data_IF_481096842866
#
_entry.id   IF_481096842866
#
_cell.length_a   1.000
_cell.length_b   1.000
_cell.length_c   1.000
_cell.angle_alpha   90.00
_cell.angle_beta   90.00
_cell.angle_gamma   90.00
#
_symmetry.space_group_name_H-M   'P 1'
#
loop_
_entity.id
_entity.type
_entity.pdbx_description
1 polymer ?
#
# COMPACT_ATOMS: atom_id res chain seq x y z
N UNK A 1 -22.56 -3.55 -1.38
CA UNK A 1 -21.30 -2.86 -1.97
C UNK A 1 -20.35 -2.40 -0.86
N UNK A 2 -21.18 -1.44 0.09
CA UNK A 2 -20.16 -1.24 1.81
C UNK A 2 -20.25 -2.17 2.12
N UNK A 3 -20.96 -3.30 2.45
CA UNK A 3 -20.40 -4.25 3.37
C UNK A 3 -19.59 -5.35 3.43
N UNK A 4 -19.25 -5.00 1.95
CA UNK A 4 -18.03 -6.10 1.48
C UNK A 4 -16.69 -5.93 2.08
N UNK A 5 -16.71 -4.12 2.41
CA UNK A 5 -15.47 -3.19 3.25
C UNK A 5 -15.15 -3.68 4.33
N UNK A 6 -15.82 -4.60 4.91
CA UNK A 6 -15.73 -5.02 6.63
C UNK A 6 -15.05 -5.97 6.24
N UNK A 7 -14.91 -6.70 5.48
CA UNK A 7 -14.09 -8.07 5.61
C UNK A 7 -12.89 -8.31 4.21
N UNK A 8 -12.73 -7.04 4.12
CA UNK A 8 -11.92 -6.45 3.44
C UNK A 8 -10.31 -7.53 4.34
N UNK A 9 -9.86 -8.77 3.94
CA UNK A 9 -8.67 -8.86 4.30
C UNK A 9 -7.56 -8.27 3.78
N UNK A 10 -6.47 -7.86 4.07
CA UNK A 10 -5.29 -7.56 2.86
C UNK A 10 -5.10 -8.07 1.41
N UNK A 11 -5.35 -9.53 1.92
CA UNK A 11 -5.43 -10.02 0.57
C UNK A 11 -6.82 -10.04 -0.28
N UNK A 12 -7.36 -9.80 -0.43
CA UNK A 12 -8.64 -9.29 -1.42
C UNK A 12 -8.49 -7.74 -2.01
N UNK A 13 -7.61 -7.03 -1.19
CA UNK A 13 -7.50 -5.84 -1.57
C UNK A 13 -6.14 -6.38 -2.72
N UNK A 14 -5.40 -6.82 -2.25
CA UNK A 14 -4.36 -7.57 -3.13
C UNK A 14 -4.39 -8.66 -4.71
N UNK A 15 -5.87 -9.05 -4.08
CA UNK A 15 -5.92 -9.67 -5.25
C UNK A 15 -6.72 -9.25 -6.48
N UNK A 16 -7.51 -8.19 -6.11
CA UNK A 16 -7.82 -7.28 -6.76
C UNK A 16 -6.43 -6.29 -7.74
N UNK A 17 -5.19 -6.11 -7.29
CA UNK A 17 -4.55 -5.17 -8.05
C UNK A 17 -3.99 -4.06 -7.89
N UNK A 18 -4.22 -3.35 -8.69
CA UNK A 18 -3.95 -1.64 -8.51
C UNK A 18 -5.45 -1.04 -8.68
N UNK A 19 -6.19 -2.02 -9.89
CA UNK A 19 -7.68 -0.96 -9.87
C UNK A 19 -8.57 -1.33 -8.54
N UNK A 20 -8.58 -2.27 -7.69
CA UNK A 20 -9.02 -2.28 -6.55
C UNK A 20 -8.77 -1.56 -5.66
N UNK A 21 -7.31 -1.60 -5.39
CA UNK A 21 -7.01 -0.12 -4.80
C UNK A 21 -7.41 1.22 -5.11
N UNK A 22 -6.74 1.55 -6.42
CA UNK A 22 -7.84 3.14 -6.76
C UNK A 22 -9.05 3.09 -7.07
N UNK A 23 -10.08 2.28 -7.09
CA UNK A 23 -11.49 2.15 -6.13
C UNK A 23 -11.81 2.21 -5.14
N UNK A 24 -11.04 1.57 -4.11
CA UNK A 24 -11.54 2.30 -2.85
C UNK A 24 -10.55 3.61 -2.40
N UNK A 25 -9.31 4.05 -3.07
CA UNK A 25 -8.82 5.71 -2.84
C UNK A 25 -9.56 6.02 -3.38
N UNK A 26 -10.91 6.07 -4.85
CA UNK A 26 -11.93 6.83 -5.14
C UNK A 26 -13.26 7.09 -4.19
N UNK A 27 -13.33 5.71 -3.88
CA UNK A 27 -14.22 6.49 -2.62
C UNK A 27 -14.18 7.68 -1.63
N UNK A 28 -12.84 7.53 -0.97
CA UNK A 28 -12.21 8.11 0.17
C UNK A 28 -12.11 9.96 -0.54
N UNK A 29 -12.25 10.24 -2.36
CA UNK A 29 -12.23 11.37 -2.85
C UNK A 29 -13.55 12.17 -2.74
N UNK A 30 -13.60 12.64 -1.81
CA UNK A 30 -15.06 13.25 -1.18
C UNK A 30 -15.03 14.85 -2.60
N UNK A 31 -14.37 15.39 -2.34
CA UNK A 31 -14.10 16.54 -2.76
C UNK A 31 -13.90 16.59 -4.76
N UNK A 32 -13.87 15.58 -5.16
CA UNK A 32 -13.57 15.06 -6.61
C UNK A 32 -12.07 16.18 -7.11
N UNK A 33 -11.22 16.08 -5.96
CA UNK A 33 -9.89 17.20 -6.36
C UNK A 33 -9.44 16.47 -7.61
N UNK A 34 -9.28 17.16 -8.15
CA UNK A 34 -8.21 16.72 -9.87
C UNK A 34 -6.66 16.72 -9.05
N UNK A 35 -6.12 16.82 -8.05
CA UNK A 35 -5.24 16.44 -7.91
C UNK A 35 -4.85 15.08 -6.91
N UNK A 36 -5.90 14.67 -6.08
CA UNK A 36 -6.14 13.68 -5.64
C UNK A 36 -6.14 12.58 -6.85
N UNK A 37 -6.99 12.91 -7.36
CA UNK A 37 -7.06 12.06 -9.12
C UNK A 37 -6.05 11.80 -9.20
N UNK A 38 -5.30 12.58 -10.14
CA UNK A 38 -4.31 12.71 -10.46
C UNK A 38 -3.03 12.22 -9.51
N UNK A 39 -2.82 11.65 -8.09
CA UNK A 39 -2.06 10.82 -7.71
C UNK A 39 -2.63 9.35 -7.55
N UNK A 40 -3.73 9.29 -7.58
CA UNK A 40 -4.75 7.79 -7.63
C UNK A 40 -4.09 6.86 -8.87
N UNK A 41 -4.17 7.99 -10.46
CA UNK A 41 -3.88 7.50 -11.31
C UNK A 41 -2.41 6.97 -11.63
N UNK A 42 -1.81 8.25 -10.84
CA UNK A 42 -0.02 7.59 -10.71
C UNK A 42 0.30 6.19 -10.02
N UNK A 43 -0.58 5.58 -9.30
CA UNK A 43 -0.68 4.23 -9.34
C UNK A 43 -0.64 3.32 -10.28
N UNK A 44 0.74 2.72 -10.69
CA UNK A 44 0.99 2.00 -11.96
C UNK A 44 0.78 0.72 -12.13
N UNK A 45 1.39 -0.18 -10.92
CA UNK A 45 0.80 -1.56 -10.69
C UNK A 45 1.50 -1.53 -8.99
N UNK A 46 0.40 -2.58 -8.88
CA UNK A 46 0.46 -2.92 -7.24
C UNK A 46 0.72 -4.70 -7.79
N UNK A 47 1.83 -5.39 -6.70
CA UNK A 47 2.06 -6.26 -6.78
C UNK A 47 1.87 -7.02 -4.96
N UNK A 48 1.62 -8.05 -4.58
CA UNK A 48 2.07 -8.46 -2.99
C UNK A 48 1.89 -9.72 -3.18
N UNK A 49 2.78 -10.15 -1.84
CA UNK A 49 3.29 -11.64 -2.47
C UNK A 49 3.70 -12.03 -0.59
N UNK A 50 3.37 -13.27 -0.16
CA UNK A 50 2.98 -13.86 1.33
C UNK A 50 4.51 -13.91 1.38
N UNK A 51 5.43 -13.35 2.64
CA UNK A 51 6.39 -13.45 3.51
C UNK A 51 6.84 -13.39 4.72
N UNK A 52 7.94 -14.60 4.88
CA UNK A 52 8.21 -14.97 6.54
C UNK A 52 9.01 -13.93 6.66
N UNK A 53 9.22 -13.50 7.73
CA UNK A 53 10.60 -13.01 8.30
C UNK A 53 10.39 -12.69 9.69
N UNK A 54 12.44 -13.06 9.92
CA UNK A 54 12.23 -12.86 11.66
C UNK A 54 11.89 -12.01 12.54
N UNK A 55 11.18 -11.43 13.32
CA UNK A 55 10.80 -10.62 14.26
C UNK A 55 11.18 -10.45 15.52
N UNK A 56 12.29 -10.08 15.94
CA UNK A 56 12.98 -10.19 16.66
C UNK A 56 13.29 -12.14 17.19
N UNK A 57 13.04 -12.85 18.19
CA UNK A 57 12.74 -13.76 18.30
C UNK A 57 12.14 -15.51 17.12
N UNK A 58 11.42 -14.58 16.55
CA UNK A 58 10.14 -15.39 16.80
C UNK A 58 10.17 -15.28 14.90
N UNK A 59 9.39 -16.15 14.36
CA UNK A 59 9.02 -16.07 13.04
C UNK A 59 7.81 -15.69 12.48
N UNK A 60 7.40 -14.23 11.86
CA UNK A 60 6.03 -14.00 11.36
C UNK A 60 5.76 -13.80 9.97
N UNK A 61 4.57 -14.34 9.66
CA UNK A 61 4.18 -14.60 8.20
C UNK A 61 3.49 -12.75 8.27
N UNK A 62 3.46 -12.86 6.40
CA UNK A 62 3.20 -11.37 6.32
C UNK A 62 3.06 -11.42 4.88
N UNK A 63 2.81 -10.22 4.65
CA UNK A 63 2.57 -10.10 3.57
C UNK A 63 3.43 -8.55 3.00
N UNK A 64 4.34 -8.76 1.75
CA UNK A 64 5.03 -7.79 1.17
C UNK A 64 3.99 -6.90 -0.16
N UNK A 65 3.81 -5.96 0.13
CA UNK A 65 3.36 -5.35 -1.11
C UNK A 65 3.97 -4.20 -1.48
N UNK A 66 4.36 -4.10 -3.09
CA UNK A 66 5.04 -3.61 -4.08
C UNK A 66 4.21 -2.66 -4.59
N UNK A 67 4.28 -1.15 -4.93
CA UNK A 67 3.54 -0.52 -5.37
C UNK A 67 4.17 0.82 -6.81
N UNK A 68 4.67 0.44 -7.92
CA UNK A 68 5.17 0.94 -9.16
C UNK A 68 4.23 2.59 -8.99
N UNK A 69 4.77 3.51 -8.84
CA UNK A 69 4.44 4.92 -8.67
C UNK A 69 4.76 5.13 -10.15
N UNK A 70 4.29 6.14 -10.85
CA UNK A 70 4.50 7.43 -12.07
C UNK A 70 4.69 8.32 -11.46
N UNK A 71 6.44 9.02 -11.51
CA UNK A 71 6.32 9.92 -10.68
C UNK A 71 5.85 11.35 -11.39
N UNK A 72 5.63 11.52 -12.68
CA UNK A 72 5.19 12.60 -13.25
C UNK A 72 3.83 12.88 -12.98
N UNK A 73 3.16 12.20 -12.26
CA UNK A 73 2.01 12.30 -11.60
C UNK A 73 1.77 12.80 -10.44
N UNK A 74 3.21 12.87 -9.56
CA UNK A 74 3.43 13.64 -8.38
C UNK A 74 3.81 14.56 -8.64
N UNK A 75 3.53 15.77 -8.86
CA UNK A 75 3.39 16.94 -8.98
C UNK A 75 4.46 17.83 -7.57
N UNK A 76 5.99 18.46 -7.47
CA UNK A 76 6.08 19.18 -6.05
C UNK A 76 6.92 18.05 -5.33
N UNK A 77 5.97 17.00 -4.67
CA UNK A 77 6.44 16.63 -3.28
C UNK A 77 6.81 15.29 -4.18
N UNK A 78 6.79 14.69 -4.90
CA UNK A 78 6.83 13.44 -5.61
C UNK A 78 6.28 11.91 -4.67
N UNK A 79 5.89 11.04 -4.95
CA UNK A 79 5.20 9.72 -4.48
C UNK A 79 5.38 9.56 -2.97
N UNK A 80 6.64 10.28 -2.71
CA UNK A 80 7.12 9.42 -1.02
C UNK A 80 5.99 9.83 0.17
N UNK A 81 5.28 10.81 0.22
CA UNK A 81 4.55 11.28 1.05
C UNK A 81 3.05 10.24 0.85
N UNK A 82 2.38 10.12 -0.44
CA UNK A 82 1.01 9.52 -0.85
C UNK A 82 1.92 7.99 -0.36
N UNK A 83 3.05 7.41 -0.68
CA UNK A 83 3.15 6.12 -0.10
C UNK A 83 3.43 5.73 1.44
N UNK A 84 3.88 6.80 2.07
CA UNK A 84 3.86 6.76 3.24
C UNK A 84 2.09 6.42 4.50
N UNK A 85 1.48 7.17 3.53
CA UNK A 85 -0.28 6.99 3.28
C UNK A 85 -0.54 5.72 3.56
N UNK A 86 -0.14 5.67 1.98
CA UNK A 86 -0.66 4.26 1.76
C UNK A 86 0.10 2.84 2.56
N UNK A 87 1.41 2.78 2.74
CA UNK A 87 2.03 2.13 4.52
C UNK A 87 1.17 1.96 5.51
N UNK A 88 0.73 3.25 6.12
CA UNK A 88 -0.27 2.81 7.37
C UNK A 88 -1.54 2.56 6.98
N UNK A 89 -2.12 2.91 5.86
CA UNK A 89 -3.30 2.69 4.84
C UNK A 89 -3.32 0.80 5.45
N UNK A 90 -2.37 0.07 4.52
CA UNK A 90 -2.39 -1.28 4.07
C UNK A 90 -2.00 -1.99 5.65
N UNK A 91 -1.88 -1.56 6.63
CA UNK A 91 -1.22 -1.81 7.64
C UNK A 91 -2.49 -2.26 8.92
N UNK A 92 -3.82 -1.00 8.72
CA UNK A 92 -4.90 -1.48 9.05
C UNK A 92 -5.58 -2.72 8.39
N UNK A 93 -5.41 -3.21 7.56
CA UNK A 93 -6.11 -4.02 6.51
C UNK A 93 -5.51 -5.36 6.83
N UNK A 94 -4.03 -5.60 7.68
CA UNK A 94 -3.50 -6.91 8.04
C UNK A 94 -4.43 -7.58 9.08
N UNK A 95 -4.34 -9.12 8.72
CA UNK A 95 -4.72 -10.47 9.91
C UNK A 95 -4.36 -10.01 10.72
N UNK A 96 -4.72 -10.39 12.21
CA UNK A 96 -4.36 -10.81 13.65
C UNK A 96 -2.91 -11.79 13.27
N UNK A 97 -1.89 -11.34 13.81
CA UNK A 97 -0.96 -12.16 13.83
C UNK A 97 0.16 -12.01 12.21
N UNK A 98 -0.07 -11.20 11.28
CA UNK A 98 0.09 -10.98 10.51
C UNK A 98 1.03 -9.58 10.37
N UNK A 99 1.93 -9.11 9.44
CA UNK A 99 2.72 -7.97 8.94
C UNK A 99 2.48 -7.49 7.73
N UNK A 100 2.18 -6.15 7.23
CA UNK A 100 1.95 -5.87 5.96
C UNK A 100 3.77 -4.98 5.90
N UNK A 101 4.20 -5.27 4.77
CA UNK A 101 5.41 -4.28 4.42
C UNK A 101 5.50 -3.57 3.13
N UNK A 102 5.49 -2.62 3.35
CA UNK A 102 5.00 -1.45 1.63
C UNK A 102 6.81 -1.86 1.07
N UNK A 103 6.87 -1.80 0.09
CA UNK A 103 7.92 -0.97 -1.22
C UNK A 103 7.27 -0.13 -2.67
N UNK A 104 7.78 1.02 -2.04
CA UNK A 104 7.47 1.76 -2.93
C UNK A 104 8.61 1.84 -4.18
N UNK A 105 8.51 1.54 -5.61
CA UNK A 105 9.60 1.91 -6.53
C UNK A 105 8.71 3.73 -7.55
N UNK A 106 9.49 3.52 -8.52
CA UNK A 106 8.88 4.56 -9.40
C UNK A 106 9.05 3.78 -11.02
N UNK A 107 8.54 4.21 -12.02
CA UNK A 107 9.15 3.71 -13.38
C UNK A 107 9.62 4.55 -13.79
N UNK A 108 10.55 5.51 -13.34
CA UNK A 108 11.17 6.73 -13.83
C UNK A 108 12.54 5.86 -13.08
N UNK A 109 12.77 5.61 -11.93
CA UNK A 109 13.84 5.25 -11.52
C UNK A 109 13.92 3.27 -11.27
N UNK A 110 14.71 2.69 -11.44
CA UNK A 110 15.06 1.23 -12.23
C UNK A 110 14.75 1.03 -9.82
N UNK A 111 15.42 1.66 -9.01
CA UNK A 111 15.83 1.41 -7.87
C UNK A 111 14.42 1.41 -6.81
N UNK A 112 14.47 1.00 -5.86
CA UNK A 112 13.44 0.90 -4.47
C UNK A 112 13.31 2.40 -4.44
N UNK A 113 12.44 3.12 -4.28
CA UNK A 113 12.04 4.41 -3.62
C UNK A 113 12.10 4.00 -1.51
N UNK A 114 11.79 3.44 -1.79
CA UNK A 114 11.46 3.06 -0.12
C UNK A 114 11.37 1.61 0.16
N UNK A 115 11.72 1.82 0.84
CA UNK A 115 10.79 -0.02 2.25
C UNK A 115 10.79 0.69 3.14
N UNK A 116 9.98 0.29 3.69
CA UNK A 116 9.27 0.34 5.26
C UNK A 116 9.22 -0.46 5.78
N UNK A 117 9.35 -0.58 7.43
CA UNK A 117 9.41 -1.54 8.44
C UNK A 117 8.59 -2.35 8.27
N UNK A 118 8.33 -3.65 8.60
CA UNK A 118 7.02 -4.54 8.76
C UNK A 118 6.21 -3.95 10.01
N UNK A 119 5.05 -3.84 9.86
CA UNK A 119 4.15 -3.34 10.52
C UNK A 119 2.78 -4.54 11.06
N UNK A 120 2.58 -4.35 12.40
CA UNK A 120 1.14 -5.07 11.93
C UNK A 120 0.24 -4.27 13.14
N UNK A 121 -1.02 -3.54 12.03
CA UNK A 121 -2.08 -2.50 12.52
C UNK A 121 -0.97 -1.46 12.94
N UNK A 122 -1.09 -1.05 14.00
CA UNK A 122 -0.78 0.27 14.50
C UNK A 122 0.96 0.14 15.07
N UNK A 123 1.40 -1.06 14.97
CA UNK A 123 2.21 -1.09 15.65
C UNK A 123 3.75 -1.37 14.58
N UNK A 124 4.91 -0.48 14.70
CA UNK A 124 5.87 -1.04 14.09
C UNK A 124 6.86 -2.32 14.89
N UNK A 125 6.94 -3.10 14.19
CA UNK A 125 7.65 -4.68 14.56
C UNK A 125 9.12 -4.63 14.11
N UNK A 126 9.89 -3.92 14.64
CA UNK A 126 11.21 -3.80 14.90
C UNK A 126 11.71 -3.56 16.52
#
# INVERSE_FOLDING_TARGET
>A
RLISHLSLNCMSLVTGGEEALKEILRLYDFDNSPSTRQQIDGIVSLQAHHVTKRIGYSFCRGVQVTIQFDEEKYVGAGPYLFASVLERFLAQYVSVNSFSQLVAKTIQQKEVLKTWHPRAGNRILL
#
